data_IF_265594837440
#
_entry.id   IF_265594837440
#
_cell.length_a   1.000
_cell.length_b   1.000
_cell.length_c   1.000
_cell.angle_alpha   90.00
_cell.angle_beta   90.00
_cell.angle_gamma   90.00
#
_symmetry.space_group_name_H-M   'P 1'
#
loop_
_entity.id
_entity.type
_entity.pdbx_description
1 polymer ?
#
# COMPACT_ATOMS: atom_id res chain seq x y z
N UNK A 1 4.82 -17.19 -2.61
CA UNK A 1 4.11 -17.05 -1.27
C UNK A 1 3.61 -15.50 -0.98
N UNK A 2 5.10 -14.79 -0.69
CA UNK A 2 4.75 -13.16 -0.21
C UNK A 2 3.72 -12.60 -1.13
N UNK A 3 4.41 -12.72 -2.65
CA UNK A 3 3.74 -11.90 -3.32
C UNK A 3 1.83 -12.25 -3.40
N UNK A 4 1.26 -12.95 -2.96
CA UNK A 4 0.13 -13.65 -3.16
C UNK A 4 -0.84 -12.98 -1.79
N UNK A 5 0.67 -13.42 -0.82
CA UNK A 5 0.04 -12.60 0.64
C UNK A 5 0.21 -10.94 0.78
N UNK A 6 1.34 -10.45 0.28
CA UNK A 6 1.03 -9.23 -0.33
C UNK A 6 -0.17 -8.13 -1.04
N UNK A 7 -0.44 -9.22 -2.16
CA UNK A 7 -1.99 -8.73 -3.01
C UNK A 7 -3.28 -9.19 -1.58
N UNK A 8 -3.22 -10.38 -0.68
CA UNK A 8 -4.42 -10.22 0.30
C UNK A 8 -4.03 -9.21 1.09
N UNK A 9 -2.96 -9.37 1.65
CA UNK A 9 -2.47 -8.10 3.14
C UNK A 9 -3.36 -6.71 1.69
N UNK A 10 -3.54 -6.09 1.06
CA UNK A 10 -3.76 -5.09 0.20
C UNK A 10 -5.20 -4.90 0.05
N UNK A 11 -5.75 -6.34 -0.35
CA UNK A 11 -7.12 -6.46 -0.37
C UNK A 11 -7.69 -6.63 0.72
N UNK A 12 -7.19 -6.87 1.76
CA UNK A 12 -7.53 -6.51 3.38
C UNK A 12 -7.62 -5.14 3.86
N UNK A 13 -6.54 -4.39 3.60
CA UNK A 13 -6.51 -3.36 3.98
C UNK A 13 -7.27 -2.14 3.30
N UNK A 14 -7.62 -2.31 2.02
CA UNK A 14 -8.65 -1.71 1.05
C UNK A 14 -9.92 -2.05 1.58
N UNK A 15 -10.24 -3.08 1.73
CA UNK A 15 -11.74 -3.38 2.44
C UNK A 15 -11.93 -2.59 3.75
N UNK A 16 -10.74 -3.21 4.68
CA UNK A 16 -10.92 -2.23 6.56
C UNK A 16 -10.68 -0.53 6.19
N UNK A 17 -10.30 -0.29 5.36
CA UNK A 17 -9.76 0.99 5.29
C UNK A 17 -10.76 1.98 4.47
N UNK A 18 -11.37 1.39 3.15
CA UNK A 18 -12.16 2.13 2.06
C UNK A 18 -13.00 1.66 1.94
N UNK A 19 -13.38 0.27 2.23
CA UNK A 19 -14.88 -0.48 2.57
C UNK A 19 -14.72 -1.16 0.86
N UNK A 20 -13.96 -1.24 0.30
CA UNK A 20 -13.95 -1.32 -1.26
C UNK A 20 -12.97 -2.70 -1.76
N UNK A 21 -12.98 -3.99 -1.90
CA UNK A 21 -12.13 -5.00 -2.42
C UNK A 21 -12.23 -4.74 -3.77
N UNK A 22 -10.43 -4.37 -3.94
CA UNK A 22 -9.99 -4.36 -5.55
C UNK A 22 -9.90 -5.49 -6.12
N UNK A 23 -10.34 -6.68 -5.44
CA UNK A 23 -10.32 -7.72 -6.09
C UNK A 23 -8.27 -8.13 -6.56
N UNK A 24 -7.65 -8.12 -5.59
CA UNK A 24 -6.52 -7.93 -6.38
C UNK A 24 -5.86 -9.45 -6.18
N UNK A 25 -6.29 -10.28 -5.43
CA UNK A 25 -6.38 -11.81 -4.99
C UNK A 25 -6.06 -12.70 -6.32
N UNK A 26 -6.91 -12.20 -7.51
CA UNK A 26 -7.20 -12.63 -8.67
C UNK A 26 -5.82 -13.15 -9.52
N UNK A 27 -5.17 -14.28 -9.16
CA UNK A 27 -3.91 -14.75 -9.36
C UNK A 27 -3.86 -15.08 -11.09
N UNK A 28 -4.73 -15.03 -11.80
CA UNK A 28 -4.96 -15.03 -13.15
C UNK A 28 -5.19 -13.64 -13.61
N UNK A 29 -5.15 -12.75 -13.00
CA UNK A 29 -5.10 -11.42 -13.40
C UNK A 29 -3.90 -10.23 -12.97
N UNK A 30 -3.14 -9.64 -13.91
CA UNK A 30 -2.05 -8.82 -13.24
C UNK A 30 -2.00 -7.95 -11.92
N UNK A 31 -0.74 -8.13 -11.73
CA UNK A 31 -0.82 -7.15 -10.30
C UNK A 31 -1.46 -6.09 -10.61
N UNK A 32 -2.09 -5.56 -9.75
CA UNK A 32 -2.52 -4.26 -9.97
C UNK A 32 -1.87 -3.05 -10.18
N UNK A 33 -1.96 -1.86 -11.41
CA UNK A 33 -0.45 -1.12 -10.76
C UNK A 33 -0.59 -0.09 -9.98
N UNK A 34 -1.68 -0.39 -9.20
CA UNK A 34 -1.79 0.44 -7.82
C UNK A 34 -0.75 -0.11 -7.10
N UNK A 35 -0.80 -1.50 -6.76
CA UNK A 35 0.11 -2.42 -5.85
C UNK A 35 1.54 -2.86 -6.06
N UNK A 36 1.90 -2.30 -7.67
CA UNK A 36 3.00 -2.22 -8.07
C UNK A 36 3.64 -0.80 -7.47
N UNK A 37 3.02 0.29 -7.84
CA UNK A 37 3.04 1.39 -7.55
C UNK A 37 3.17 1.72 -6.01
N UNK A 38 3.36 0.69 -5.36
CA UNK A 38 3.90 0.96 -3.46
C UNK A 38 4.95 0.44 -3.51
N UNK A 39 5.41 -0.13 -4.45
CA UNK A 39 7.08 -1.23 -4.28
C UNK A 39 8.08 -0.12 -4.81
N UNK A 40 7.96 0.98 -5.64
CA UNK A 40 8.80 2.08 -6.36
C UNK A 40 9.16 2.92 -5.37
N UNK A 41 8.22 3.41 -4.39
CA UNK A 41 9.17 4.36 -3.87
C UNK A 41 10.22 4.03 -2.71
N UNK A 42 9.39 2.71 -2.11
CA UNK A 42 10.58 2.42 -1.16
C UNK A 42 12.14 1.96 -1.55
N UNK A 43 12.37 1.78 -2.76
CA UNK A 43 13.54 1.20 -3.99
C UNK A 43 14.09 2.45 -3.76
N UNK A 44 13.41 3.40 -4.61
CA UNK A 44 14.39 4.87 -4.63
C UNK A 44 14.33 5.54 -3.30
N UNK A 45 13.83 5.36 -2.15
CA UNK A 45 13.97 5.55 -0.91
C UNK A 45 15.21 5.51 -0.27
N UNK A 46 15.39 3.76 -0.03
CA UNK A 46 16.21 3.45 -0.27
C UNK A 46 17.44 3.77 -0.89
N UNK A 47 17.58 3.88 -2.22
CA UNK A 47 18.64 4.58 -2.87
C UNK A 47 19.41 5.73 -2.13
N UNK A 48 18.66 6.71 -1.46
CA UNK A 48 18.86 7.68 -0.82
C UNK A 48 19.95 7.28 0.33
N UNK A 49 19.34 6.09 0.79
CA UNK A 49 20.19 5.61 2.07
C UNK A 49 21.74 4.89 2.07
N UNK A 50 21.60 4.49 0.64
CA UNK A 50 22.98 4.31 -0.09
C UNK A 50 24.05 5.00 -0.50
N UNK A 51 23.64 6.08 -1.22
CA UNK A 51 24.36 7.19 -1.42
C UNK A 51 25.47 8.17 -0.29
N UNK A 52 26.50 7.89 -0.42
CA UNK A 52 27.38 8.38 0.81
C UNK A 52 27.49 9.79 0.57
N UNK A 53 26.43 10.94 0.37
CA UNK A 53 26.52 11.96 0.15
C UNK A 53 24.90 12.65 -0.34
N UNK A 54 24.52 13.35 1.00
CA UNK A 54 23.43 13.74 0.95
C UNK A 54 23.03 15.11 -0.29
N UNK A 55 24.03 15.17 -0.58
CA UNK A 55 23.88 16.80 -1.88
C UNK A 55 23.50 15.93 -2.91
N UNK A 56 24.05 14.53 -3.35
CA UNK A 56 24.03 13.82 -4.77
C UNK A 56 22.33 13.54 -4.84
N UNK A 57 21.53 12.69 -3.86
CA UNK A 57 19.93 12.86 -4.51
C UNK A 57 18.92 14.34 -4.17
N UNK A 58 19.73 15.12 -3.50
CA UNK A 58 19.15 16.82 -3.55
C UNK A 58 19.07 17.26 -4.86
N UNK A 59 20.55 17.05 -5.41
CA UNK A 59 21.04 17.83 -6.57
C UNK A 59 19.95 16.99 -7.44
N UNK A 60 19.93 15.48 -7.53
CA UNK A 60 19.27 14.76 -8.63
C UNK A 60 17.33 14.81 -8.51
N UNK A 61 17.10 15.60 -7.12
CA UNK A 61 15.87 15.84 -7.07
C UNK A 61 15.76 17.09 -7.33
N UNK A 62 16.76 18.21 -7.48
CA UNK A 62 16.53 19.45 -8.09
C UNK A 62 16.30 19.86 -9.42
N UNK A 63 17.39 18.84 -10.00
CA UNK A 63 17.71 18.77 -11.60
C UNK A 63 15.78 17.81 -11.83
N UNK A 64 15.41 17.25 -10.70
CA UNK A 64 14.78 16.23 -11.25
C UNK A 64 15.04 15.23 -12.41
N UNK A 65 15.92 14.42 -12.04
CA UNK A 65 16.70 13.55 -13.36
C UNK A 65 16.54 12.28 -12.64
N UNK A 66 16.91 10.95 -13.36
CA UNK A 66 16.84 9.60 -12.68
C UNK A 66 15.71 9.28 -11.57
N UNK A 67 16.79 8.50 -10.54
CA UNK A 67 15.61 7.64 -9.58
C UNK A 67 14.83 9.10 -8.70
N UNK A 68 14.91 10.46 -8.41
CA UNK A 68 14.24 11.18 -8.09
C UNK A 68 13.02 11.74 -8.94
N UNK A 69 13.25 11.45 -10.13
CA UNK A 69 11.42 11.48 -11.35
C UNK A 69 11.32 10.96 -11.60
N UNK A 70 11.52 9.57 -11.01
CA UNK A 70 10.55 8.35 -10.96
C UNK A 70 9.55 7.94 -10.01
N UNK A 71 10.93 8.00 -8.91
CA UNK A 71 10.31 8.78 -7.43
C UNK A 71 8.48 9.56 -7.32
N UNK A 72 9.04 10.57 -8.29
CA UNK A 72 8.04 11.79 -7.92
C UNK A 72 6.77 11.11 -8.75
N UNK A 73 6.85 10.24 -10.09
CA UNK A 73 5.64 10.10 -11.01
C UNK A 73 5.26 8.73 -10.15
N UNK A 74 5.46 7.73 -9.64
CA UNK A 74 5.35 6.74 -8.01
C UNK A 74 4.32 7.43 -7.19
N UNK A 75 5.05 8.73 -6.67
CA UNK A 75 4.09 9.56 -5.61
C UNK A 75 2.58 9.69 -6.21
N UNK A 76 2.93 10.56 -6.98
CA UNK A 76 1.98 11.29 -8.05
C UNK A 76 0.95 10.10 -8.49
N UNK A 77 1.20 9.33 -8.70
CA UNK A 77 0.28 8.28 -9.38
C UNK A 77 -0.46 7.46 -8.36
N UNK A 78 0.33 7.41 -6.86
CA UNK A 78 -0.42 6.65 -6.10
C UNK A 78 -1.58 7.94 -5.41
N UNK A 79 -1.12 9.10 -5.53
CA UNK A 79 -1.81 10.35 -4.75
C UNK A 79 -3.23 9.94 -5.51
N UNK A 80 -3.24 9.88 -7.02
CA UNK A 80 -4.13 10.59 -7.87
C UNK A 80 -5.06 8.78 -7.86
N UNK A 81 -4.47 7.79 -7.77
CA UNK A 81 -5.63 6.19 -7.17
C UNK A 81 -5.84 6.31 -6.48
N UNK A 82 -5.52 6.88 -5.39
CA UNK A 82 -5.98 6.94 -3.83
C UNK A 82 -7.17 7.74 -3.54
N UNK A 83 -6.74 9.24 -4.43
CA UNK A 83 -8.04 10.49 -4.20
C UNK A 83 -9.07 9.82 -5.24
N UNK A 84 -9.34 9.29 -6.49
CA UNK A 84 -10.00 8.75 -7.43
C UNK A 84 -11.01 7.58 -6.54
N UNK A 85 -10.47 7.34 -5.64
CA UNK A 85 -11.37 6.04 -4.38
C UNK A 85 -11.53 6.98 -3.51
N UNK A 86 -11.26 8.11 -3.02
CA UNK A 86 -11.92 8.64 -2.34
C UNK A 86 -12.92 9.21 -2.68
N UNK A 87 -12.80 9.92 -3.94
CA UNK A 87 -14.01 10.54 -4.31
C UNK A 87 -15.22 9.85 -5.32
N UNK A 88 -14.99 8.56 -5.80
CA UNK A 88 -15.37 7.22 -5.99
C UNK A 88 -16.43 7.03 -4.79
N UNK A 89 -16.20 7.36 -3.69
CA UNK A 89 -16.24 6.76 -2.11
C UNK A 89 -17.15 7.99 -1.50
N UNK A 90 -16.87 9.04 -1.71
CA UNK A 90 -17.68 10.65 -1.34
C UNK A 90 -19.16 10.59 -2.03
N UNK A 91 -19.54 9.92 -3.53
CA UNK A 91 -20.49 9.65 -4.21
C UNK A 91 -21.53 8.85 -3.74
N UNK A 92 -21.09 7.52 -3.33
CA UNK A 92 -21.80 6.46 -2.44
C UNK A 92 -22.14 7.31 -1.34
N UNK A 93 -21.58 8.01 -0.46
CA UNK A 93 -21.71 8.20 0.88
C UNK A 93 -23.35 9.08 0.67
N UNK A 94 -23.70 9.58 -0.45
CA UNK A 94 -24.91 10.64 -0.17
C UNK A 94 -25.54 9.27 -0.46
N UNK A 95 -25.84 8.13 -1.01
CA UNK A 95 -26.82 7.82 -0.74
C UNK A 95 -27.34 6.62 0.22
N UNK A 96 -26.22 5.65 0.74
CA UNK A 96 -26.01 4.72 2.18
C UNK A 96 -26.05 4.34 3.20
N UNK A 97 -25.19 5.96 3.40
CA UNK A 97 -24.79 6.43 4.76
C UNK A 97 -23.30 5.76 5.26
N UNK A 98 -22.91 6.13 6.47
CA UNK A 98 -21.28 5.69 6.85
C UNK A 98 -21.43 4.66 7.05
N UNK A 99 -21.14 3.88 6.32
CA UNK A 99 -20.26 2.13 7.21
C UNK A 99 -18.60 1.61 7.43
N UNK A 100 -17.69 2.63 6.66
CA UNK A 100 -16.85 2.36 6.42
C UNK A 100 -16.13 3.40 6.90
N UNK A 101 -14.75 3.15 7.73
CA UNK A 101 -13.51 3.89 8.16
C UNK A 101 -12.91 5.28 7.35
N UNK A 102 -12.92 5.28 6.32
CA UNK A 102 -13.07 6.14 5.24
C UNK A 102 -13.87 7.30 5.25
N UNK A 103 -15.39 6.85 4.93
CA UNK A 103 -16.54 7.73 5.26
C UNK A 103 -16.44 7.92 6.92
N UNK A 104 -16.23 7.73 7.75
CA UNK A 104 -16.29 8.19 9.06
C UNK A 104 -15.38 9.57 8.77
N UNK A 105 -14.19 9.59 8.51
CA UNK A 105 -13.49 10.20 8.20
C UNK A 105 -13.34 11.81 7.51
N UNK A 106 -14.53 11.29 6.43
CA UNK A 106 -14.97 12.85 5.47
C UNK A 106 -16.18 13.00 6.10
N UNK A 107 -16.98 11.83 6.63
CA UNK A 107 -18.10 12.66 7.73
C UNK A 107 -17.88 13.50 8.78
N UNK A 108 -16.20 13.31 9.25
CA UNK A 108 -15.89 13.94 10.23
C UNK A 108 -15.42 15.43 10.07
N UNK A 109 -15.39 16.07 8.51
CA UNK A 109 -14.79 16.92 8.24
C UNK A 109 -13.57 17.28 8.18
N UNK A 110 -12.98 16.06 7.90
CA UNK A 110 -11.63 16.19 7.82
C UNK A 110 -11.22 16.28 6.02
N UNK A 111 -10.15 17.27 5.53
CA UNK A 111 -9.54 17.57 4.50
C UNK A 111 -9.07 16.18 3.58
N UNK A 112 -9.49 16.13 2.51
CA UNK A 112 -9.15 15.09 1.31
C UNK A 112 -7.89 14.73 1.03
N UNK A 113 -6.80 15.62 1.31
CA UNK A 113 -5.32 15.54 1.50
C UNK A 113 -5.12 14.65 3.06
N UNK A 114 -5.42 14.80 4.20
CA UNK A 114 -5.67 14.17 5.37
C UNK A 114 -5.76 12.96 5.40
N UNK A 115 -6.94 12.52 4.38
CA UNK A 115 -7.54 11.58 4.67
C UNK A 115 -6.81 10.54 3.94
N UNK A 116 -6.36 11.10 2.33
CA UNK A 116 -5.32 10.61 1.75
C UNK A 116 -3.85 9.97 2.26
N UNK A 117 -3.42 11.12 2.97
CA UNK A 117 -2.45 10.58 3.70
C UNK A 117 -2.53 9.19 5.09
N UNK A 118 -3.53 9.55 5.07
CA UNK A 118 -4.08 8.49 6.28
C UNK A 118 -4.00 7.78 5.63
N UNK A 119 -4.91 6.54 4.40
CA UNK A 119 -4.72 5.90 3.85
C UNK A 119 -3.53 5.19 3.18
N UNK A 120 -3.01 6.04 2.66
CA UNK A 120 -1.46 5.72 2.50
C UNK A 120 -0.97 5.51 3.49
N UNK A 121 -0.77 5.98 4.84
CA UNK A 121 0.05 5.38 5.74
C UNK A 121 -0.29 4.51 6.51
N UNK A 122 -1.87 4.31 6.18
CA UNK A 122 -2.17 2.20 6.37
C UNK A 122 -1.91 1.31 5.58
N UNK A 123 -1.79 1.26 4.16
CA UNK A 123 -1.52 0.93 2.73
C UNK A 123 -0.45 0.39 2.92
N UNK A 124 0.52 1.70 3.03
CA UNK A 124 2.42 1.58 2.72
C UNK A 124 3.06 0.21 4.12
N UNK A 125 2.61 0.39 5.23
CA UNK A 125 3.73 -0.61 6.21
C UNK A 125 2.84 -2.05 6.51
N UNK A 126 1.48 -1.63 6.14
CA UNK A 126 0.25 -2.76 6.76
C UNK A 126 0.39 -3.85 5.87
N UNK A 127 1.10 -3.77 4.16
CA UNK A 127 1.53 -4.38 3.18
C UNK A 127 2.13 -5.61 3.48
N UNK A 128 3.33 -5.11 3.80
CA UNK A 128 4.40 -5.57 3.67
C UNK A 128 4.61 -6.16 5.04
N UNK A 129 4.08 -5.61 6.71
CA UNK A 129 4.49 -6.06 7.56
C UNK A 129 3.41 -7.43 7.81
N UNK A 130 2.22 -7.27 7.18
CA UNK A 130 1.11 -8.65 7.45
C UNK A 130 1.51 -9.68 6.54
N UNK A 131 1.81 -9.19 5.43
CA UNK A 131 2.65 -10.30 4.23
C UNK A 131 3.88 -11.16 4.96
N UNK A 132 4.90 -10.34 5.83
CA UNK A 132 6.16 -10.92 6.65
C UNK A 132 5.35 -11.77 7.59
N UNK A 133 4.53 -11.04 8.29
CA UNK A 133 3.98 -11.96 9.77
C UNK A 133 3.26 -13.09 8.84
N UNK A 134 2.29 -13.05 8.32
CA UNK A 134 1.64 -14.76 7.24
C UNK A 134 2.53 -15.83 6.93
N UNK A 135 3.67 -14.84 6.19
CA UNK A 135 4.84 -16.01 6.11
C UNK A 135 5.50 -16.83 7.41
N UNK A 136 6.09 -15.74 8.34
CA UNK A 136 6.54 -16.53 9.67
C UNK A 136 6.04 -17.56 10.32
N UNK A 137 4.14 -17.38 10.40
CA UNK A 137 3.28 -18.24 10.74
C UNK A 137 3.10 -19.28 10.18
N UNK A 138 3.06 -19.10 8.32
CA UNK A 138 3.33 -20.06 7.89
C UNK A 138 4.10 -21.35 8.17
N UNK A 139 5.30 -20.87 7.95
CA UNK A 139 6.92 -21.22 8.75
C UNK A 139 7.20 -22.15 10.05
N UNK A 140 6.35 -21.32 10.79
CA UNK A 140 5.91 -21.76 12.27
C UNK A 140 4.92 -22.63 12.02
N UNK A 141 3.78 -23.13 11.57
CA UNK A 141 3.41 -24.52 11.44
C UNK A 141 3.80 -25.41 10.62
N UNK A 142 4.67 -25.12 9.63
CA UNK A 142 4.88 -26.09 8.75
C UNK A 142 6.18 -26.99 9.67
N UNK A 143 7.25 -26.15 10.75
CA UNK A 143 7.91 -26.58 11.67
C UNK A 143 7.67 -27.25 12.87
N UNK A 144 6.07 -26.98 13.24
CA UNK A 144 5.78 -27.62 14.43
C UNK A 144 4.81 -29.32 13.66
N UNK A 145 4.59 -29.31 12.68
CA UNK A 145 3.96 -30.75 11.62
C UNK A 145 5.58 -31.26 11.53
N UNK A 146 6.43 -31.48 11.16
CA UNK A 146 7.75 -32.28 10.67
C UNK A 146 8.27 -32.27 12.19
N UNK A 147 7.97 -32.21 13.44
CA UNK A 147 8.39 -32.15 14.54
C UNK A 147 7.31 -33.68 14.85
N UNK A 148 6.32 -33.56 14.75
CA UNK A 148 5.02 -34.65 14.87
C UNK A 148 4.88 -35.62 14.62
N UNK A 149 5.48 -35.33 13.05
CA UNK A 149 5.95 -36.93 12.00
C UNK A 149 7.06 -37.30 12.27
N UNK A 150 8.18 -36.70 13.03
CA UNK A 150 9.62 -37.35 13.26
C UNK A 150 9.86 -38.18 15.19
N UNK A 151 8.50 -38.19 15.65
CA UNK A 151 8.08 -39.27 16.40
C UNK A 151 7.79 -40.48 16.04
#
# INVERSE_FOLDING_TARGET
MQEVLRRFAFDTICEVSLGTNPSCLDLSSPVPPLVEAFDGPSKFSAMRGVEPVSAIWKCKRALNLGSEKKLKEFVNFIHSSVNEIIQAKKQKLEKDGANDLLLRFLGAGLDDEMVRDMVISFLMPGRDTTSAALTWLSDYQKNQDDVYIRR
#
